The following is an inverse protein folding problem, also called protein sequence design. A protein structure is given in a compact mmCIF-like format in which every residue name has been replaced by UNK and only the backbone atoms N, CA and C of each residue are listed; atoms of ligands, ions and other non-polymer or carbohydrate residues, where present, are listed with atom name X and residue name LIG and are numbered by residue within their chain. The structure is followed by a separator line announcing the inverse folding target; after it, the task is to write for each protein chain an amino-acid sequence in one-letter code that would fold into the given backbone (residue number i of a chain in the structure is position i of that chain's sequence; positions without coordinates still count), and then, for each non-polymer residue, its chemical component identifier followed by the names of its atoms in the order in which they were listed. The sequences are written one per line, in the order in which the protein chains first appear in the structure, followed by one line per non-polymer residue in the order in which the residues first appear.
data_IF_750367870523
#
_entry.id   IF_750367870523
#
_cell.length_a   1.000
_cell.length_b   1.000
_cell.length_c   1.000
_cell.angle_alpha   90.00
_cell.angle_beta   90.00
_cell.angle_gamma   90.00
#
_symmetry.space_group_name_H-M   'P 1'
#
loop_
_entity.id
_entity.type
_entity.pdbx_description
1 polymer ?
#
# COMPACT_ATOMS: atom_id res chain seq x y z
N UNK A 1 -4.78 -2.05 6.64
CA UNK A 1 -3.87 -1.62 5.91
C UNK A 1 -3.45 -0.72 6.77
N UNK A 2 -3.66 0.63 7.05
CA UNK A 2 -3.61 1.89 7.50
C UNK A 2 -2.88 1.91 8.70
N UNK A 3 -3.63 0.75 9.86
CA UNK A 3 -2.82 0.40 11.37
C UNK A 3 -1.85 -0.24 11.18
N UNK A 4 -1.55 -1.25 9.62
CA UNK A 4 -0.10 -1.80 9.91
C UNK A 4 0.85 -0.56 9.24
N UNK A 5 0.32 0.18 8.62
CA UNK A 5 1.25 1.12 7.94
C UNK A 5 1.69 2.25 9.06
N UNK A 6 0.61 2.64 10.05
CA UNK A 6 0.77 3.53 11.48
C UNK A 6 1.63 2.96 12.18
N UNK A 7 1.37 1.63 12.67
CA UNK A 7 2.14 0.97 13.52
C UNK A 7 3.93 0.78 13.30
N UNK A 8 3.74 1.35 12.21
CA UNK A 8 5.45 1.16 11.54
C UNK A 8 6.27 2.69 11.84
N UNK A 9 7.59 2.68 12.61
CA UNK A 9 7.96 3.77 12.97
C UNK A 9 8.46 5.03 11.62
N UNK A 10 8.77 4.28 10.69
CA UNK A 10 8.74 4.79 9.03
C UNK A 10 9.25 3.84 8.43
N UNK A 11 9.01 4.13 7.06
CA UNK A 11 8.72 3.36 5.94
C UNK A 11 7.64 2.96 4.77
N UNK A 12 8.12 1.49 4.50
CA UNK A 12 6.65 1.20 3.30
C UNK A 12 6.91 0.13 3.26
N UNK A 13 5.47 -0.58 2.75
CA UNK A 13 5.15 -1.92 2.46
C UNK A 13 4.73 -2.26 1.56
N UNK A 14 5.22 -3.79 1.07
CA UNK A 14 4.32 -4.05 -0.26
C UNK A 14 3.48 -4.68 -0.46
N UNK A 15 2.55 -4.94 -1.26
CA UNK A 15 1.05 -5.64 -0.91
C UNK A 15 1.15 -6.93 -0.16
N UNK A 16 2.57 -7.61 -0.43
CA UNK A 16 2.74 -8.80 -0.23
C UNK A 16 2.76 -9.48 0.98
N UNK A 17 3.58 -8.37 1.78
CA UNK A 17 3.48 -8.49 3.50
C UNK A 17 2.17 -8.27 4.13
N UNK A 18 1.06 -7.24 3.54
CA UNK A 18 -0.07 -7.15 4.11
C UNK A 18 -0.50 -8.16 3.91
N UNK A 19 -0.79 -9.24 2.75
CA UNK A 19 -1.69 -10.67 2.05
C UNK A 19 -0.61 -11.32 3.24
N UNK A 20 0.53 -11.72 3.17
CA UNK A 20 0.56 -12.32 4.12
C UNK A 20 0.69 -12.03 5.86
N UNK A 21 0.33 -11.16 6.44
CA UNK A 21 -0.35 -10.79 7.29
C UNK A 21 -1.49 -10.89 7.74
N UNK A 22 -2.80 -11.01 6.96
CA UNK A 22 -4.04 -11.72 6.63
C UNK A 22 -4.33 -12.91 6.93
N UNK A 23 -3.46 -13.77 5.73
CA UNK A 23 -3.59 -15.30 5.62
C UNK A 23 -2.43 -15.87 4.89
N UNK A 24 -1.30 -16.35 6.09
CA UNK A 24 0.25 -16.60 5.74
C UNK A 24 0.25 -17.74 4.69
N UNK A 25 -1.08 -18.53 4.34
CA UNK A 25 -0.90 -19.94 3.21
C UNK A 25 -1.45 -19.27 2.31
N UNK A 26 -2.88 -18.67 2.19
CA UNK A 26 -3.45 -18.44 0.99
C UNK A 26 -3.44 -16.87 0.49
N UNK A 27 -2.37 -16.39 0.52
CA UNK A 27 -2.16 -14.62 0.77
C UNK A 27 -2.04 -14.44 -1.31
N UNK A 28 -1.86 -15.30 -1.38
CA UNK A 28 -2.02 -15.04 -3.44
C UNK A 28 -3.33 -14.37 -3.85
N UNK A 29 -3.94 -14.87 -2.82
CA UNK A 29 -5.69 -14.96 -3.07
C UNK A 29 -5.87 -13.74 -2.79
N UNK A 30 -4.92 -12.70 -1.74
CA UNK A 30 -5.86 -11.90 -1.33
C UNK A 30 -4.99 -10.48 -2.16
N UNK A 31 -3.95 -11.02 -3.18
CA UNK A 31 -2.84 -9.56 -4.15
C UNK A 31 -4.08 -8.82 -4.54
N UNK A 32 -5.06 -9.41 -4.91
CA UNK A 32 -5.95 -8.35 -6.24
C UNK A 32 -7.07 -7.82 -4.88
N UNK A 33 -7.25 -8.36 -3.73
CA UNK A 33 -8.15 -7.24 -2.93
C UNK A 33 -7.53 -6.33 -2.42
N UNK A 34 -5.69 -6.30 -2.10
CA UNK A 34 -4.68 -5.87 -0.91
C UNK A 34 -4.72 -4.46 -2.07
N UNK A 35 -4.27 -4.62 -3.18
CA UNK A 35 -4.32 -3.81 -4.32
C UNK A 35 -5.31 -3.20 -4.15
N UNK A 36 -6.93 -3.45 -4.54
CA UNK A 36 -7.84 -2.44 -5.15
C UNK A 36 -8.26 -1.94 -3.55
N UNK A 37 -7.66 -2.00 -2.58
CA UNK A 37 -7.63 -1.56 -1.25
C UNK A 37 -6.88 -0.11 -1.53
N UNK A 38 -5.65 -0.77 -1.44
CA UNK A 38 -4.37 0.39 -1.85
C UNK A 38 -4.74 1.10 -2.66
N UNK A 39 -5.42 1.28 -3.95
CA UNK A 39 -5.94 2.02 -4.93
C UNK A 39 -7.03 2.84 -4.69
N UNK A 40 -8.31 2.53 -3.69
CA UNK A 40 -8.97 3.54 -3.04
C UNK A 40 -8.16 4.25 -1.85
N UNK A 41 -7.55 3.65 -1.28
CA UNK A 41 -6.81 4.77 -0.01
C UNK A 41 -6.03 5.66 -0.29
N UNK A 42 -5.02 5.56 -1.61
CA UNK A 42 -4.44 6.58 -2.74
C UNK A 42 -5.75 7.63 -3.22
N UNK A 43 -6.38 7.13 -3.83
CA UNK A 43 -7.61 7.85 -4.39
C UNK A 43 -8.03 8.89 -3.21
N UNK A 44 -8.14 8.42 -1.94
CA UNK A 44 -8.58 9.21 -0.96
C UNK A 44 -7.54 10.22 -0.44
N UNK A 45 -6.65 9.81 -0.71
CA UNK A 45 -5.39 10.75 -0.09
C UNK A 45 -4.48 10.28 1.05
N UNK A 46 -5.20 9.23 1.82
CA UNK A 46 -4.97 8.47 2.85
C UNK A 46 -3.64 7.61 2.67
N UNK A 47 -2.95 7.21 1.67
CA UNK A 47 -1.71 6.63 1.12
C UNK A 47 -1.34 6.80 -0.01
N UNK A 48 -0.16 7.02 0.32
CA UNK A 48 0.35 7.22 -1.40
C UNK A 48 1.48 5.44 -1.96
N UNK A 49 1.28 5.31 -3.02
CA UNK A 49 1.34 3.94 -4.11
C UNK A 49 3.26 4.41 -4.45
N UNK A 50 4.29 4.16 -4.25
CA UNK A 50 5.33 4.09 -5.13
C UNK A 50 6.04 3.49 -5.44
N UNK A 51 7.03 3.29 -6.78
CA UNK A 51 7.16 2.57 -7.61
C UNK A 51 8.47 3.13 -7.87
N UNK A 52 9.72 2.34 -7.52
CA UNK A 52 11.20 2.49 -8.20
C UNK A 52 11.49 4.39 -7.19
N UNK A 53 11.28 4.65 -5.88
CA UNK A 53 10.98 5.38 -5.01
C UNK A 53 10.07 6.80 -5.63
N UNK A 54 9.13 6.89 -6.71
CA UNK A 54 8.50 7.95 -7.16
C UNK A 54 6.94 7.72 -6.63
N UNK A 55 6.55 8.70 -6.22
CA UNK A 55 4.63 8.53 -6.65
C UNK A 55 4.14 7.83 -7.91
N UNK A 56 3.69 7.71 -7.81
CA UNK A 56 2.52 6.77 -9.12
C UNK A 56 1.05 7.09 -9.13
N UNK A 57 0.26 7.13 -9.75
CA UNK A 57 -1.11 7.51 -9.94
C UNK A 57 -1.52 5.52 -9.40
N UNK A 58 -2.48 5.81 -9.04
CA UNK A 58 -3.32 4.70 -8.66
C UNK A 58 -4.34 4.09 -9.55
N UNK A 59 -4.48 4.72 -10.78
CA UNK A 59 -5.49 3.86 -11.58
C UNK A 59 -4.08 3.38 -12.81
N UNK A 60 -3.20 3.58 -12.57
CA UNK A 60 -1.55 3.10 -13.56
C UNK A 60 -0.75 2.60 -12.80
N UNK A 61 -0.45 1.48 -12.35
CA UNK A 61 0.87 1.18 -12.23
C UNK A 61 1.32 -0.18 -12.25
N UNK A 62 2.26 -0.85 -12.39
CA UNK A 62 2.26 -2.76 -12.96
C UNK A 62 3.32 -2.97 -12.16
N UNK A 63 3.22 -4.18 -11.91
CA UNK A 63 3.97 -4.81 -10.70
C UNK A 63 4.16 -4.28 -9.59
N UNK A 64 6.00 -4.63 -8.83
CA UNK A 64 6.10 -4.30 -7.73
C UNK A 64 6.14 -2.60 -6.84
N UNK A 65 5.00 -2.18 -5.90
CA UNK A 65 5.10 -1.37 -5.67
C UNK A 65 5.07 -0.99 -3.72
N UNK A 66 5.50 -0.45 -3.46
CA UNK A 66 5.28 -0.42 -2.18
C UNK A 66 4.34 0.91 -1.52
N UNK A 67 3.33 0.93 -0.84
CA UNK A 67 2.58 1.93 0.00
C UNK A 67 3.13 2.84 1.21
N UNK A 68 3.02 3.57 1.60
CA UNK A 68 3.62 4.46 2.93
C UNK A 68 2.70 5.39 3.32
N UNK A 69 2.18 5.92 4.42
CA UNK A 69 1.54 6.76 4.77
C UNK A 69 2.10 8.45 4.11
N UNK A 70 1.16 8.95 3.67
CA UNK A 70 1.68 10.43 2.90
C UNK A 70 2.53 11.33 4.27
N UNK A 71 3.88 11.96 3.92
CA UNK A 71 4.61 12.49 4.12
C UNK A 71 4.32 14.12 4.89
N UNK A 72 2.99 14.13 4.18
CA UNK A 72 2.37 16.17 4.29
C UNK A 72 2.19 16.58 3.13
N UNK A 73 1.24 17.13 2.97
CA UNK A 73 0.92 18.33 3.72
C UNK A 73 -0.85 18.08 4.75
N UNK A 74 -0.09 18.42 6.05
CA UNK A 74 -1.64 18.21 6.93
C UNK A 74 -1.32 19.84 6.41
N UNK A 75 -2.68 20.66 6.52
CA UNK A 75 -3.08 21.83 6.58
C UNK A 75 -4.05 22.00 8.27
#
# INVERSE_FOLDING_TARGET
MLEILASRRAGSICPSEIARQLEPTEWRALMEPVRRAARRLAHDGRLEITQRGAVVDPADFRGPVRLRIPSGVRS
#
